data_IF_439040094743
#
_entry.id   IF_439040094743
#
_cell.length_a   1.000
_cell.length_b   1.000
_cell.length_c   1.000
_cell.angle_alpha   90.00
_cell.angle_beta   90.00
_cell.angle_gamma   90.00
#
_symmetry.space_group_name_H-M   'P 1'
#
loop_
_entity.id
_entity.type
_entity.pdbx_description
1 polymer ?
#
# COMPACT_ATOMS: atom_id res chain seq x y z
N UNK A 1 -18.96 41.00 12.01
CA UNK A 1 -18.05 40.44 11.22
C UNK A 1 -17.60 39.10 11.47
N UNK A 2 -18.13 37.38 10.50
CA UNK A 2 -18.16 36.58 11.03
C UNK A 2 -17.36 35.97 10.86
N UNK A 3 -16.27 35.08 10.76
CA UNK A 3 -14.83 35.02 10.31
C UNK A 3 -15.40 33.72 9.43
N UNK A 4 -15.50 33.57 8.16
CA UNK A 4 -16.20 32.81 7.63
C UNK A 4 -14.68 32.02 7.53
N UNK A 5 -14.33 31.42 8.10
CA UNK A 5 -13.06 30.17 7.92
C UNK A 5 -13.47 29.44 6.35
N UNK A 6 -12.53 29.39 5.28
CA UNK A 6 -12.48 28.63 3.99
C UNK A 6 -13.00 27.42 4.21
N UNK A 7 -14.32 27.18 3.91
CA UNK A 7 -14.71 25.66 3.78
C UNK A 7 -13.79 24.82 3.20
N UNK A 8 -13.11 24.20 3.93
CA UNK A 8 -12.24 22.86 3.68
C UNK A 8 -12.91 22.19 2.58
N UNK A 9 -12.31 21.32 1.55
CA UNK A 9 -13.10 20.56 0.65
C UNK A 9 -13.28 19.18 0.81
N UNK A 10 -14.42 18.48 1.10
CA UNK A 10 -14.94 17.49 2.03
C UNK A 10 -14.28 16.57 1.61
N UNK A 11 -12.98 16.16 0.25
CA UNK A 11 -12.34 15.42 0.10
C UNK A 11 -11.19 14.84 1.06
N UNK A 12 -10.59 16.35 1.54
CA UNK A 12 -9.53 16.16 2.58
C UNK A 12 -9.99 15.31 3.68
N UNK A 13 -11.20 15.64 4.09
CA UNK A 13 -11.70 14.74 5.39
C UNK A 13 -11.78 13.20 5.06
N UNK A 14 -12.02 12.67 3.68
CA UNK A 14 -11.87 11.51 3.90
C UNK A 14 -10.36 10.96 3.45
N UNK A 15 -9.55 11.94 3.33
CA UNK A 15 -7.92 11.52 3.10
C UNK A 15 -7.53 11.46 4.49
N UNK A 16 -7.81 12.56 5.71
CA UNK A 16 -7.55 12.16 7.28
C UNK A 16 -8.19 11.08 7.68
N UNK A 17 -9.36 10.57 7.22
CA UNK A 17 -10.45 9.43 7.79
C UNK A 17 -9.22 8.17 6.55
N UNK A 18 -8.98 8.28 5.62
CA UNK A 18 -7.94 7.29 5.48
C UNK A 18 -6.24 7.45 5.93
N UNK A 19 -6.13 8.47 6.20
CA UNK A 19 -4.68 8.44 7.14
C UNK A 19 -5.10 6.98 8.44
N UNK A 20 -6.14 7.82 9.48
CA UNK A 20 -6.20 7.25 10.73
C UNK A 20 -6.80 5.72 10.78
N UNK A 21 -7.07 5.33 9.68
CA UNK A 21 -7.68 4.07 9.21
C UNK A 21 -6.66 3.48 8.94
N UNK A 22 -5.69 4.06 8.01
CA UNK A 22 -4.29 3.30 7.94
C UNK A 22 -3.53 3.16 8.66
N UNK A 23 -3.43 4.15 9.88
CA UNK A 23 -2.38 4.08 10.71
C UNK A 23 -2.54 3.25 11.68
N UNK A 24 -3.87 2.95 12.19
CA UNK A 24 -4.50 1.88 12.94
C UNK A 24 -4.18 0.35 12.34
N UNK A 25 -4.78 0.30 11.19
CA UNK A 25 -4.71 -0.79 10.39
C UNK A 25 -2.85 -1.14 10.49
N UNK A 26 -2.35 -0.55 10.03
CA UNK A 26 -0.96 -0.55 10.26
C UNK A 26 -0.17 -1.20 11.22
N UNK A 27 -0.46 -0.39 12.21
CA UNK A 27 0.19 -0.35 13.15
C UNK A 27 -0.75 -1.92 14.48
N UNK A 28 -1.88 -1.76 14.68
CA UNK A 28 -2.33 -2.80 15.34
C UNK A 28 -2.52 -4.13 15.00
N UNK A 29 -2.19 -4.21 13.35
CA UNK A 29 -2.22 -5.83 12.57
C UNK A 29 -1.20 -5.59 11.74
N UNK A 30 -1.02 -4.84 10.98
CA UNK A 30 0.72 -5.04 9.90
C UNK A 30 1.87 -5.35 10.51
N UNK A 31 1.81 -4.51 11.62
CA UNK A 31 3.16 -4.60 12.44
C UNK A 31 3.42 -5.14 13.71
N UNK A 32 2.19 -4.80 14.13
CA UNK A 32 1.68 -5.92 15.32
C UNK A 32 1.73 -6.80 15.44
N UNK A 33 2.04 -7.62 14.36
CA UNK A 33 1.96 -8.89 14.68
C UNK A 33 3.58 -9.34 14.88
N UNK A 34 4.20 -9.12 14.61
CA UNK A 34 5.56 -9.17 15.01
C UNK A 34 5.64 -9.18 17.17
N UNK A 35 4.79 -8.36 17.87
CA UNK A 35 4.89 -8.11 19.17
C UNK A 35 3.90 -9.26 19.74
N UNK A 36 3.68 -9.86 19.26
CA UNK A 36 2.50 -10.63 19.62
C UNK A 36 3.04 -12.31 19.33
N UNK A 37 4.04 -12.46 18.59
CA UNK A 37 4.69 -13.67 18.07
C UNK A 37 5.12 -14.33 18.92
N UNK A 38 6.17 -14.19 19.98
CA UNK A 38 7.05 -14.84 21.28
C UNK A 38 6.02 -14.98 22.02
N UNK A 39 5.11 -13.95 22.25
CA UNK A 39 3.96 -14.29 23.79
C UNK A 39 3.01 -15.63 23.49
N UNK A 40 2.77 -15.00 22.27
CA UNK A 40 1.38 -16.71 21.60
C UNK A 40 2.47 -17.93 21.37
N UNK A 41 3.74 -17.79 21.20
CA UNK A 41 4.56 -19.14 21.06
C UNK A 41 4.87 -19.97 22.63
N UNK A 42 5.38 -18.49 23.14
CA UNK A 42 5.39 -19.07 25.07
C UNK A 42 4.36 -19.71 25.73
N UNK A 43 3.09 -18.56 25.55
CA UNK A 43 1.88 -19.62 25.95
C UNK A 43 1.70 -21.14 25.93
N UNK A 44 1.26 -20.61 24.52
CA UNK A 44 0.79 -21.61 23.76
C UNK A 44 1.54 -22.93 23.26
N UNK A 45 3.62 -23.23 23.45
CA UNK A 45 3.83 -23.83 23.14
C UNK A 45 3.85 -24.31 21.95
N UNK A 46 3.44 -23.67 20.93
CA UNK A 46 3.53 -23.61 19.92
C UNK A 46 5.09 -23.39 18.91
N UNK A 47 5.45 -24.26 17.65
CA UNK A 47 6.39 -24.01 17.50
C UNK A 47 6.33 -22.38 16.07
N UNK A 48 7.49 -21.71 16.08
CA UNK A 48 7.54 -20.87 15.44
C UNK A 48 7.12 -20.73 13.65
N UNK A 49 7.15 -22.14 13.53
CA UNK A 49 6.65 -22.51 12.16
C UNK A 49 4.95 -22.55 12.45
N UNK A 50 4.18 -23.06 12.71
CA UNK A 50 3.40 -22.89 13.18
C UNK A 50 2.62 -21.89 13.21
N UNK A 51 2.92 -20.88 13.82
CA UNK A 51 2.54 -19.01 14.10
C UNK A 51 3.03 -18.73 12.66
N UNK A 52 4.10 -19.12 12.12
CA UNK A 52 4.31 -18.46 11.14
C UNK A 52 3.66 -18.64 9.88
N UNK A 53 2.79 -20.01 9.61
CA UNK A 53 2.14 -20.15 8.86
C UNK A 53 0.75 -19.23 8.65
N UNK A 54 0.23 -18.54 9.89
CA UNK A 54 -0.65 -17.89 9.87
C UNK A 54 -0.46 -16.26 9.14
N UNK A 55 1.10 -15.82 9.40
CA UNK A 55 1.06 -14.76 8.97
C UNK A 55 1.29 -14.79 6.82
N UNK A 56 1.60 -16.07 6.23
CA UNK A 56 1.49 -16.26 4.91
C UNK A 56 0.34 -16.23 4.14
N UNK A 57 -0.62 -16.70 5.45
CA UNK A 57 -2.40 -16.90 5.27
C UNK A 57 -2.65 -15.70 4.99
N UNK A 58 -2.26 -14.64 5.73
CA UNK A 58 -2.92 -12.75 5.41
C UNK A 58 -1.81 -12.35 4.18
N UNK A 59 -0.75 -13.01 4.17
CA UNK A 59 0.38 -12.69 3.46
C UNK A 59 -0.77 -12.73 2.04
N UNK A 60 -1.09 -13.95 1.55
CA UNK A 60 -1.69 -14.58 0.28
C UNK A 60 -3.19 -14.04 0.21
N UNK A 61 -3.65 -13.48 1.52
CA UNK A 61 -5.16 -12.78 1.28
C UNK A 61 -5.08 -11.37 0.61
N UNK A 62 -4.05 -10.68 1.20
CA UNK A 62 -4.07 -9.21 0.91
C UNK A 62 -4.06 -9.21 -1.01
N UNK A 63 -3.69 -10.43 -1.62
CA UNK A 63 -3.65 -10.27 -2.63
C UNK A 63 -4.52 -11.18 -3.22
N UNK A 64 -5.00 -12.31 -3.16
CA UNK A 64 -5.95 -12.90 -3.65
C UNK A 64 -7.51 -12.00 -3.80
N UNK A 65 -7.58 -12.23 -2.93
CA UNK A 65 -8.84 -11.23 -2.58
C UNK A 65 -9.01 -9.43 -2.87
N UNK A 66 -8.03 -8.96 -3.55
CA UNK A 66 -8.03 -7.49 -3.88
C UNK A 66 -9.14 -7.41 -5.24
N UNK A 67 -9.37 -8.24 -5.98
CA UNK A 67 -9.74 -7.92 -7.37
C UNK A 67 -11.18 -8.02 -6.56
N UNK A 68 -11.93 -9.05 -5.64
CA UNK A 68 -13.08 -9.00 -5.46
C UNK A 68 -13.58 -8.02 -4.29
N UNK A 69 -12.69 -7.03 -3.40
CA UNK A 69 -12.38 -6.31 -2.69
C UNK A 69 -12.75 -4.62 -3.72
N UNK A 70 -11.96 -5.02 -5.07
CA UNK A 70 -12.24 -3.83 -5.99
C UNK A 70 -13.27 -3.71 -6.35
N UNK A 71 -13.84 -5.00 -6.59
CA UNK A 71 -15.44 -5.26 -7.65
C UNK A 71 -16.47 -4.65 -6.78
N UNK A 72 -16.37 -5.01 -5.40
CA UNK A 72 -17.77 -4.74 -4.62
C UNK A 72 -17.16 -3.47 -3.85
N UNK A 73 -16.10 -3.00 -3.66
CA UNK A 73 -15.60 -1.40 -3.24
C UNK A 73 -16.94 -0.53 -4.74
N UNK A 74 -16.46 -0.78 -6.14
CA UNK A 74 -17.06 0.34 -6.64
C UNK A 74 -18.50 -0.26 -6.76
N UNK A 75 -19.45 -1.23 -6.21
CA UNK A 75 -20.86 -1.75 -6.61
C UNK A 75 -21.20 -1.07 -5.07
N UNK A 76 -20.93 -1.02 -4.29
CA UNK A 76 -21.17 -1.24 -2.64
C UNK A 76 -20.62 0.20 -1.76
N UNK A 77 -19.87 0.73 -2.84
CA UNK A 77 -19.21 2.05 -2.28
C UNK A 77 -18.04 2.11 -1.04
N UNK A 78 -17.00 3.11 -0.25
CA UNK A 78 -16.19 2.21 0.14
C UNK A 78 -17.30 2.56 1.79
N UNK A 79 -17.59 3.27 2.14
CA UNK A 79 -18.43 3.00 3.32
C UNK A 79 -18.99 2.11 4.25
N UNK A 80 -19.76 1.14 2.97
CA UNK A 80 -19.93 -0.06 3.27
C UNK A 80 -18.74 -0.65 3.33
N UNK A 81 -18.37 -1.07 2.51
CA UNK A 81 -16.97 -1.98 2.61
C UNK A 81 -16.07 -1.85 4.13
N UNK A 82 -15.55 -0.74 4.45
CA UNK A 82 -15.02 -0.23 5.33
C UNK A 82 -15.53 -0.59 6.88
N UNK A 83 -17.02 -0.57 6.80
CA UNK A 83 -17.63 -1.08 7.98
C UNK A 83 -17.71 -2.38 8.77
N UNK A 84 -17.73 -3.18 6.75
CA UNK A 84 -18.25 -4.80 7.05
C UNK A 84 -16.26 -5.42 7.30
N UNK A 85 -15.85 -4.69 6.55
CA UNK A 85 -13.95 -5.16 6.89
C UNK A 85 -13.69 -4.80 8.08
N UNK A 86 -14.11 -4.04 8.86
CA UNK A 86 -13.90 -3.39 10.67
C UNK A 86 -14.46 -4.55 11.71
N UNK A 87 -15.94 -5.00 11.01
CA UNK A 87 -16.18 -5.76 12.46
C UNK A 87 -16.25 -6.95 11.66
N UNK A 88 -15.37 -7.06 10.35
CA UNK A 88 -14.78 -8.69 10.65
C UNK A 88 -13.45 -8.92 11.34
N UNK A 89 -12.88 -7.83 10.95
CA UNK A 89 -11.44 -7.58 11.81
C UNK A 89 -11.65 -7.92 13.33
N UNK A 90 -12.33 -6.73 13.82
CA UNK A 90 -12.55 -6.97 15.18
C UNK A 90 -13.26 -8.05 15.29
N UNK A 91 -13.93 -8.74 15.04
CA UNK A 91 -14.11 -10.62 15.34
C UNK A 91 -12.55 -11.26 15.11
N UNK A 92 -12.05 -10.82 14.04
CA UNK A 92 -10.70 -11.84 13.89
C UNK A 92 -9.70 -11.54 15.11
N UNK A 93 -9.78 -10.57 15.77
CA UNK A 93 -9.07 -9.70 16.76
C UNK A 93 -9.31 -10.56 17.98
N UNK A 94 -10.95 -10.53 18.03
CA UNK A 94 -11.43 -10.61 18.95
C UNK A 94 -11.06 -12.13 19.50
N UNK A 95 -11.14 -12.96 18.42
CA UNK A 95 -11.01 -14.58 18.52
C UNK A 95 -10.03 -15.01 18.56
N UNK A 96 -9.00 -13.99 17.35
CA UNK A 96 -7.38 -14.28 18.50
C UNK A 96 -6.81 -13.98 19.48
N UNK A 97 -7.71 -13.02 20.34
CA UNK A 97 -7.23 -13.13 21.97
C UNK A 97 -7.72 -14.29 22.93
N UNK A 98 -9.27 -14.93 22.23
CA UNK A 98 -9.30 -16.10 23.05
C UNK A 98 -9.18 -17.40 22.76
N UNK A 99 -7.91 -17.38 21.42
CA UNK A 99 -7.64 -18.77 20.87
C UNK A 99 -6.68 -19.89 21.87
N UNK A 100 -7.24 -20.95 21.79
CA UNK A 100 -6.90 -22.02 22.51
C UNK A 100 -6.48 -23.51 21.67
N UNK A 101 -6.75 -23.45 20.68
CA UNK A 101 -6.11 -24.26 19.28
C UNK A 101 -5.31 -23.41 18.23
N UNK A 102 -4.73 -24.01 17.48
CA UNK A 102 -4.44 -23.76 16.24
C UNK A 102 -5.16 -23.99 14.88
N UNK A 103 -6.11 -24.54 15.12
CA UNK A 103 -7.50 -23.93 14.48
C UNK A 103 -8.08 -22.92 14.35
N UNK A 104 -8.32 -22.64 15.85
CA UNK A 104 -9.07 -21.07 15.73
C UNK A 104 -8.24 -20.11 15.52
N UNK A 105 -7.14 -20.40 16.16
CA UNK A 105 -5.80 -19.43 15.39
C UNK A 105 -5.91 -18.94 14.34
N UNK A 106 -5.96 -20.24 12.86
CA UNK A 106 -5.63 -19.76 11.73
C UNK A 106 -7.08 -19.09 11.36
N UNK A 107 -8.67 -19.60 11.47
CA UNK A 107 -9.63 -18.83 11.63
C UNK A 107 -9.41 -17.30 12.22
N UNK A 108 -9.00 -17.36 13.48
CA UNK A 108 -8.76 -15.71 13.64
C UNK A 108 -7.92 -15.02 12.73
N UNK A 109 -6.75 -15.56 12.24
CA UNK A 109 -5.96 -15.21 10.95
C UNK A 109 -6.55 -14.74 10.04
N UNK A 110 -7.33 -15.72 9.35
CA UNK A 110 -8.13 -15.68 8.10
C UNK A 110 -9.29 -14.31 7.92
N UNK A 111 -9.85 -14.30 9.06
CA UNK A 111 -10.65 -13.49 9.52
C UNK A 111 -10.73 -11.74 9.70
N UNK A 112 -9.16 -11.85 9.81
CA UNK A 112 -8.05 -10.69 10.25
C UNK A 112 -7.94 -10.49 8.70
N UNK A 113 -7.67 -11.38 8.22
CA UNK A 113 -7.07 -10.88 6.97
C UNK A 113 -7.98 -10.04 5.71
N UNK A 114 -9.42 -11.28 5.79
CA UNK A 114 -10.43 -10.87 4.90
C UNK A 114 -10.97 -9.52 5.10
N UNK A 115 -11.31 -8.92 6.58
CA UNK A 115 -11.61 -7.90 7.25
C UNK A 115 -10.56 -6.39 7.13
N UNK A 116 -9.19 -6.63 6.88
CA UNK A 116 -8.16 -5.65 6.54
C UNK A 116 -8.39 -5.51 5.22
N UNK A 117 -8.17 -6.48 4.13
CA UNK A 117 -8.07 -6.30 2.76
C UNK A 117 -9.27 -5.54 2.27
N UNK A 118 -10.60 -5.89 3.05
CA UNK A 118 -11.83 -5.40 2.46
C UNK A 118 -12.24 -3.31 3.77
N UNK A 119 -11.31 -3.21 4.12
CA UNK A 119 -10.86 -1.69 4.73
C UNK A 119 -10.02 -1.14 4.66
N UNK A 120 -8.60 -2.15 4.14
CA UNK A 120 -7.40 -1.04 4.11
C UNK A 120 -7.04 -0.75 2.60
N UNK A 121 -5.68 -0.78 1.71
CA UNK A 121 -5.55 0.28 0.56
C UNK A 121 -6.93 0.03 -0.43
N UNK A 122 -6.74 -1.21 -0.99
CA UNK A 122 -8.06 -1.10 -1.90
C UNK A 122 -9.14 -0.16 -2.07
N UNK A 123 -9.71 -0.31 -1.18
CA UNK A 123 -11.12 0.52 -0.33
C UNK A 123 -10.58 1.83 -0.24
N UNK A 124 -9.48 2.30 0.62
CA UNK A 124 -9.28 3.56 1.17
C UNK A 124 -8.61 4.40 -0.57
N UNK A 125 -7.56 3.75 -1.54
CA UNK A 125 -7.51 4.31 -2.58
C UNK A 125 -8.52 4.55 -3.62
N UNK A 126 -9.42 3.91 -3.79
CA UNK A 126 -10.50 4.25 -4.19
C UNK A 126 -11.35 5.29 -4.14
N UNK A 127 -11.80 5.50 -2.65
CA UNK A 127 -12.17 6.60 -2.11
C UNK A 127 -11.76 7.62 -2.20
N UNK A 128 -9.94 7.67 -2.66
CA UNK A 128 -9.70 8.84 -2.34
C UNK A 128 -9.55 9.20 -3.86
N UNK A 129 -9.46 8.75 -4.70
CA UNK A 129 -9.68 8.55 -5.77
C UNK A 129 -11.11 9.13 -7.03
N UNK A 130 -11.94 8.24 -6.10
CA UNK A 130 -13.12 9.53 -6.04
C UNK A 130 -13.15 10.80 -5.92
N UNK A 131 -12.41 11.11 -4.99
CA UNK A 131 -12.69 12.74 -4.63
C UNK A 131 -11.46 13.69 -5.24
N UNK A 132 -10.63 13.27 -5.95
CA UNK A 132 -9.18 13.81 -6.52
C UNK A 132 -8.78 13.16 -7.76
N UNK A 133 -8.61 14.45 -8.45
CA UNK A 133 -8.52 14.19 -9.82
C UNK A 133 -7.10 14.82 -10.48
N UNK A 134 -7.25 16.17 -10.08
CA UNK A 134 -5.46 16.45 -10.30
C UNK A 134 -4.87 16.69 -8.58
N UNK A 135 -5.18 16.60 -7.98
CA UNK A 135 -4.84 15.93 -6.73
C UNK A 135 -4.77 14.45 -5.66
N UNK A 136 -4.63 13.64 -6.50
CA UNK A 136 -5.07 12.36 -6.69
C UNK A 136 -3.75 12.12 -5.84
N UNK A 137 -2.34 12.69 -6.69
CA UNK A 137 -1.15 11.85 -6.03
C UNK A 137 -1.07 12.43 -4.82
N UNK A 138 -0.89 13.91 -4.11
CA UNK A 138 -0.51 14.17 -2.83
C UNK A 138 -1.48 13.50 -1.78
N UNK A 139 -3.49 13.54 -2.24
CA UNK A 139 -3.87 12.77 -1.31
C UNK A 139 -4.26 11.53 -0.68
N UNK A 140 -3.22 10.65 -1.93
CA UNK A 140 -2.71 9.32 -1.92
C UNK A 140 -1.62 8.85 -0.99
N UNK A 141 -0.80 10.15 -1.22
CA UNK A 141 0.37 9.87 -0.50
C UNK A 141 0.03 10.09 0.62
N UNK A 142 -0.83 11.19 1.19
CA UNK A 142 -1.69 11.56 2.80
C UNK A 142 -1.77 10.61 3.20
N UNK A 143 -2.98 10.08 2.72
CA UNK A 143 -3.87 8.87 3.13
C UNK A 143 -2.97 7.59 3.33
N UNK A 144 -2.09 7.23 2.44
CA UNK A 144 -0.93 6.02 2.85
C UNK A 144 -0.28 6.06 3.64
N UNK A 145 0.28 7.73 3.84
CA UNK A 145 1.54 7.63 5.14
C UNK A 145 1.00 7.24 6.61
N UNK A 146 -0.39 7.27 6.59
CA UNK A 146 -0.90 6.58 7.78
C UNK A 146 -0.65 4.78 8.30
N UNK A 147 0.03 4.22 7.00
CA UNK A 147 0.34 2.44 7.20
C UNK A 147 1.71 3.35 8.02
N UNK A 148 2.62 4.27 7.18
CA UNK A 148 3.84 4.22 7.89
C UNK A 148 4.11 5.07 9.03
N UNK A 149 2.93 5.73 9.72
CA UNK A 149 2.94 6.25 11.02
C UNK A 149 2.52 4.84 11.90
N UNK A 150 1.85 3.71 11.42
CA UNK A 150 1.56 2.56 12.03
C UNK A 150 2.29 2.12 13.11
N UNK A 151 3.60 1.75 12.46
CA UNK A 151 5.19 1.38 12.98
C UNK A 151 5.39 1.51 14.44
N UNK A 152 4.71 3.23 14.62
CA UNK A 152 5.14 3.77 15.89
C UNK A 152 3.67 3.38 17.09
N UNK A 153 3.14 2.42 16.80
CA UNK A 153 1.95 1.80 17.94
C UNK A 153 2.57 0.60 18.25
N UNK A 154 3.57 -0.19 17.82
CA UNK A 154 4.35 -1.24 18.23
C UNK A 154 4.94 -0.90 19.32
N UNK A 155 5.91 0.07 19.86
CA UNK A 155 5.83 -0.06 20.98
C UNK A 155 5.11 0.12 22.28
N UNK A 156 3.57 1.20 21.95
CA UNK A 156 2.48 0.76 22.65
C UNK A 156 1.85 -0.58 22.83
N UNK A 157 2.04 -1.13 22.21
CA UNK A 157 1.16 -2.62 21.85
C UNK A 157 2.37 -3.37 22.74
N UNK A 158 3.76 -3.13 22.65
CA UNK A 158 4.62 -4.53 23.49
C UNK A 158 3.99 -3.84 24.95
N UNK A 159 4.30 -2.34 24.95
CA UNK A 159 3.92 -2.21 26.41
C UNK A 159 2.71 -2.11 27.13
N UNK A 160 1.57 -2.67 26.14
CA UNK A 160 0.24 -3.12 26.22
C UNK A 160 0.31 -4.51 27.35
N UNK A 161 1.11 -5.67 26.24
CA UNK A 161 1.56 -6.87 25.89
C UNK A 161 1.69 -7.00 27.82
N UNK A 162 2.94 -6.31 27.86
CA UNK A 162 3.76 -6.57 29.24
C UNK A 162 2.60 -5.97 30.40
N UNK A 163 1.97 -4.94 30.20
CA UNK A 163 1.14 -4.66 31.58
C UNK A 163 -0.04 -5.68 31.67
N UNK A 164 -0.50 -6.26 30.57
CA UNK A 164 -2.32 -6.73 30.56
C UNK A 164 -1.89 -8.15 29.57
N UNK A 165 -1.05 -8.70 29.23
CA UNK A 165 -0.66 -9.98 28.58
C UNK A 165 -1.51 -9.38 27.09
N UNK A 166 -1.11 -10.86 25.95
CA UNK A 166 -1.49 -10.31 24.47
C UNK A 166 -2.89 -10.62 24.33
N UNK A 167 -3.69 -11.44 25.06
CA UNK A 167 -5.21 -11.81 24.79
C UNK A 167 -5.10 -10.16 25.57
N UNK A 168 -5.43 -9.82 26.52
CA UNK A 168 -6.08 -8.47 26.35
C UNK A 168 -5.86 -7.32 25.49
N UNK A 169 -4.48 -7.29 24.99
CA UNK A 169 -4.06 -6.74 23.94
C UNK A 169 -5.04 -6.70 22.91
N UNK A 170 -4.84 -8.04 22.51
CA UNK A 170 -5.99 -8.16 21.34
C UNK A 170 -7.24 -8.02 21.55
N UNK A 171 -8.11 -8.07 22.66
CA UNK A 171 -9.10 -7.57 23.21
C UNK A 171 -9.15 -5.70 23.02
N UNK A 172 -8.61 -5.37 22.89
CA UNK A 172 -8.40 -3.29 22.89
C UNK A 172 -7.92 -3.39 21.55
N UNK A 173 -7.36 -3.93 20.93
CA UNK A 173 -7.43 -4.07 19.44
C UNK A 173 -8.79 -4.04 18.68
N UNK A 174 -9.56 -5.06 18.82
CA UNK A 174 -10.47 -5.31 18.69
C UNK A 174 -11.67 -4.48 18.75
N UNK A 175 -11.71 -3.95 20.20
CA UNK A 175 -12.48 -2.78 20.14
C UNK A 175 -12.19 -1.71 19.47
N UNK A 176 -10.58 -1.76 19.59
CA UNK A 176 -10.42 0.20 18.68
C UNK A 176 -10.62 -0.68 17.15
N UNK A 177 -10.69 -1.19 16.48
CA UNK A 177 -11.24 -1.57 15.00
C UNK A 177 -12.54 -1.73 15.42
N UNK A 178 -13.31 -2.41 15.86
CA UNK A 178 -15.11 -1.92 16.19
C UNK A 178 -15.40 -0.58 15.88
N UNK A 179 -14.72 0.83 16.71
CA UNK A 179 -14.58 2.05 17.28
C UNK A 179 -14.63 2.64 16.36
N UNK A 180 -12.98 2.86 16.04
CA UNK A 180 -11.94 3.80 15.04
C UNK A 180 -13.04 3.84 13.64
N UNK A 181 -12.20 2.69 12.60
CA UNK A 181 -12.87 2.60 11.02
C UNK A 181 -14.27 2.38 10.80
N UNK A 182 -15.08 1.96 11.81
CA UNK A 182 -16.85 2.02 12.03
C UNK A 182 -17.55 4.17 12.18
N UNK A 183 -16.60 4.30 12.51
CA UNK A 183 -17.22 5.66 12.98
C UNK A 183 -16.73 6.44 11.82
N UNK A 184 -15.08 6.45 11.31
CA UNK A 184 -14.83 7.16 10.59
C UNK A 184 -14.90 6.49 9.08
N UNK A 185 -16.00 5.67 8.86
CA UNK A 185 -16.84 4.96 7.86
C UNK A 185 -17.47 6.01 7.17
N UNK A 186 -18.63 6.64 8.28
CA UNK A 186 -19.35 7.65 8.16
C UNK A 186 -19.05 8.85 7.57
N UNK A 187 -18.18 9.17 7.32
CA UNK A 187 -16.75 10.43 6.86
C UNK A 187 -17.56 10.06 5.41
N UNK A 188 -17.03 8.46 5.00
CA UNK A 188 -16.30 8.18 3.94
C UNK A 188 -18.06 8.42 2.64
N UNK A 189 -18.05 9.06 1.73
CA UNK A 189 -19.07 9.18 0.68
C UNK A 189 -18.95 8.44 -0.39
N UNK A 190 -19.75 8.31 -0.97
CA UNK A 190 -19.05 7.22 -2.65
C UNK A 190 -18.46 8.00 -3.70
N UNK A 191 -19.74 8.84 -4.49
CA UNK A 191 -18.90 9.55 -5.55
C UNK A 191 -19.53 11.19 -4.85
N UNK A 192 -18.58 12.40 -5.15
CA UNK A 192 -18.96 13.06 -4.72
C UNK A 192 -19.77 13.87 -5.79
N UNK A 193 -20.56 13.82 -6.72
CA UNK A 193 -21.30 14.09 -7.48
C UNK A 193 -22.98 13.62 -7.16
N UNK A 194 -23.14 12.56 -6.49
CA UNK A 194 -23.97 12.05 -5.34
C UNK A 194 -24.32 13.20 -4.27
N UNK A 195 -23.86 13.32 -3.97
CA UNK A 195 -23.67 15.05 -3.14
C UNK A 195 -23.16 16.43 -3.17
N UNK A 196 -23.35 16.40 -4.47
CA UNK A 196 -23.56 18.08 -4.88
C UNK A 196 -22.35 18.13 -4.97
N UNK A 197 -21.18 17.62 -5.19
CA UNK A 197 -19.38 18.02 -4.91
C UNK A 197 -19.08 17.64 -6.11
N UNK A 198 -18.29 18.41 -7.08
CA UNK A 198 -17.28 18.34 -8.17
C UNK A 198 -16.02 17.65 -7.60
N UNK A 199 -15.56 16.70 -8.30
CA UNK A 199 -14.18 16.34 -7.58
C UNK A 199 -13.11 17.85 -7.44
N UNK A 200 -11.75 17.30 -6.57
CA UNK A 200 -11.32 18.55 -6.05
C UNK A 200 -11.87 19.43 -5.73
N UNK A 201 -12.86 19.83 -5.63
CA UNK A 201 -13.88 21.09 -5.31
C UNK A 201 -14.29 22.07 -6.14
N UNK A 202 -14.18 22.13 -7.61
CA UNK A 202 -14.62 22.39 -8.29
C UNK A 202 -15.68 22.99 -8.41
N UNK A 203 -16.05 24.08 -8.42
CA UNK A 203 -17.54 24.91 -8.28
C UNK A 203 -18.33 24.54 -9.69
N UNK A 204 -19.20 23.48 -9.54
CA UNK A 204 -19.97 22.98 -10.39
C UNK A 204 -20.11 24.78 -11.45
N UNK A 205 -19.88 23.77 -12.65
CA UNK A 205 -20.08 24.15 -13.95
C UNK A 205 -21.53 24.78 -13.90
N UNK A 206 -21.67 25.88 -14.17
CA UNK A 206 -23.20 26.70 -14.71
C UNK A 206 -22.61 25.42 -16.35
N UNK A 207 -23.77 25.33 -16.67
CA UNK A 207 -24.17 24.15 -18.10
C UNK A 207 -23.65 25.30 -19.28
N UNK A 208 -22.51 24.43 -19.97
CA UNK A 208 -21.29 25.39 -20.86
C UNK A 208 -22.06 26.29 -21.56
N UNK A 209 -21.12 27.66 -21.53
CA UNK A 209 -21.54 28.34 -23.51
C UNK A 209 -21.52 27.74 -24.28
N UNK A 210 -22.01 27.71 -25.81
CA UNK A 210 -22.08 27.39 -26.71
C UNK A 210 -20.45 27.47 -27.40
N UNK A 211 -19.86 26.83 -28.15
CA UNK A 211 -19.22 27.16 -28.97
C UNK A 211 -18.17 28.09 -29.38
N UNK A 212 -17.11 28.12 -28.83
CA UNK A 212 -15.56 28.61 -29.16
C UNK A 212 -14.74 27.25 -29.27
N UNK A 213 -14.14 26.90 -30.31
CA UNK A 213 -12.60 26.34 -30.75
C UNK A 213 -11.55 27.12 -30.49
N UNK A 214 -11.06 26.61 -29.99
CA UNK A 214 -9.93 27.00 -29.11
C UNK A 214 -8.79 25.95 -29.21
N UNK A 215 -7.83 25.64 -29.96
CA UNK A 215 -7.05 24.69 -30.30
C UNK A 215 -5.83 24.47 -29.30
N UNK A 216 -5.49 23.27 -28.84
CA UNK A 216 -4.25 23.11 -28.19
C UNK A 216 -3.81 23.25 -27.03
N UNK A 217 -4.68 22.48 -25.64
CA UNK A 217 -4.26 21.26 -25.08
C UNK A 217 -5.54 20.26 -24.86
N UNK A 218 -5.55 19.42 -25.36
CA UNK A 218 -6.41 18.76 -25.09
C UNK A 218 -5.65 17.35 -24.08
N UNK A 219 -5.99 17.69 -22.33
CA UNK A 219 -6.15 16.98 -21.51
C UNK A 219 -7.12 15.72 -22.11
N UNK A 220 -6.13 14.39 -22.32
CA UNK A 220 -7.39 13.19 -22.50
C UNK A 220 -8.33 13.12 -21.72
N UNK A 221 -9.96 13.12 -22.20
CA UNK A 221 -10.94 13.19 -21.68
C UNK A 221 -10.99 11.89 -20.97
N UNK A 222 -10.45 11.94 -19.48
CA UNK A 222 -10.15 10.92 -18.60
C UNK A 222 -11.00 9.58 -19.03
N UNK A 223 -10.34 8.47 -19.40
CA UNK A 223 -11.10 7.28 -20.37
C UNK A 223 -11.88 6.63 -19.78
N UNK A 224 -13.11 6.67 -19.22
CA UNK A 224 -14.17 5.89 -18.64
C UNK A 224 -14.62 5.22 -19.21
N UNK A 225 -13.38 3.99 -19.42
CA UNK A 225 -13.22 2.47 -19.97
C UNK A 225 -13.87 1.25 -19.12
N UNK A 226 -14.27 0.78 -19.87
CA UNK A 226 -14.44 -0.80 -18.92
C UNK A 226 -13.52 -1.78 -19.04
N UNK A 227 -13.71 -2.34 -17.59
CA UNK A 227 -13.36 -3.31 -17.31
C UNK A 227 -12.29 -4.49 -18.33
N UNK A 228 -13.20 -4.88 -19.56
CA UNK A 228 -13.10 -5.56 -20.71
C UNK A 228 -12.23 -4.80 -21.80
N UNK A 229 -11.89 -3.20 -21.40
CA UNK A 229 -11.10 -2.60 -22.83
C UNK A 229 -10.11 -2.49 -22.00
N UNK A 230 -10.18 -2.44 -20.28
CA UNK A 230 -8.40 -1.98 -19.59
C UNK A 230 -7.70 -3.25 -19.62
N UNK A 231 -8.24 -4.84 -19.69
CA UNK A 231 -7.55 -5.79 -19.41
C UNK A 231 -7.42 -5.71 -20.83
N UNK A 232 -7.49 -5.62 -22.26
CA UNK A 232 -6.95 -6.03 -23.29
C UNK A 232 -6.29 -4.52 -23.55
N UNK A 233 -6.04 -3.83 -22.90
CA UNK A 233 -4.94 -2.61 -23.13
C UNK A 233 -3.51 -3.17 -22.71
N UNK A 234 -2.87 -2.90 -23.58
CA UNK A 234 -0.99 -2.98 -23.27
C UNK A 234 -0.92 -2.09 -21.99
N UNK A 235 -1.49 -0.81 -21.97
CA UNK A 235 -0.99 0.18 -20.99
C UNK A 235 -1.64 -0.92 -19.66
N UNK A 236 -2.29 -1.52 -19.45
CA UNK A 236 -3.05 -2.61 -18.21
C UNK A 236 -1.92 -3.21 -17.77
N UNK A 237 -1.13 -4.29 -18.84
CA UNK A 237 -0.13 -5.17 -18.68
C UNK A 237 1.22 -4.27 -18.29
N UNK A 238 1.74 -3.26 -18.82
CA UNK A 238 2.43 -2.51 -18.35
C UNK A 238 2.25 -1.96 -16.81
N UNK A 239 0.99 -1.37 -16.60
CA UNK A 239 1.11 -1.11 -15.19
C UNK A 239 1.42 -2.24 -14.07
N UNK A 240 0.41 -3.25 -14.36
CA UNK A 240 0.65 -4.81 -13.25
C UNK A 240 1.97 -5.09 -13.22
N UNK A 241 2.74 -5.19 -14.61
CA UNK A 241 3.83 -6.03 -14.15
C UNK A 241 4.59 -4.87 -13.43
N UNK A 242 4.95 -3.54 -13.65
CA UNK A 242 5.92 -2.70 -13.48
C UNK A 242 5.09 -2.80 -11.72
N UNK A 243 4.15 -2.42 -11.51
CA UNK A 243 3.84 -2.55 -10.06
C UNK A 243 4.29 -3.84 -9.10
N UNK A 244 3.86 -5.07 -9.94
CA UNK A 244 4.33 -6.44 -9.77
C UNK A 244 6.08 -6.42 -9.73
N UNK A 245 6.50 -5.91 -10.08
CA UNK A 245 8.26 -5.77 -10.37
C UNK A 245 8.59 -5.06 -8.88
N UNK A 246 7.74 -4.12 -8.79
CA UNK A 246 8.01 -2.98 -7.56
C UNK A 246 7.84 -3.57 -6.22
N UNK A 247 6.56 -4.69 -5.74
CA UNK A 247 6.39 -5.79 -5.18
C UNK A 247 7.28 -6.48 -5.02
N UNK A 248 7.82 -7.53 -5.88
CA UNK A 248 9.10 -8.33 -5.90
C UNK A 248 10.27 -7.70 -5.20
N UNK A 249 10.62 -6.69 -5.58
CA UNK A 249 11.71 -5.91 -4.81
C UNK A 249 11.73 -5.11 -3.55
N UNK A 250 10.46 -5.08 -2.57
CA UNK A 250 10.21 -4.23 -1.52
C UNK A 250 10.21 -5.78 -0.60
N UNK A 251 9.48 -6.33 -1.26
CA UNK A 251 9.11 -7.60 -0.64
C UNK A 251 10.86 -8.79 -0.51
N UNK A 252 11.38 -8.70 -1.49
CA UNK A 252 12.63 -9.55 -1.31
C UNK A 252 13.37 -8.54 -0.06
N UNK A 253 13.51 -7.63 -0.58
CA UNK A 253 14.55 -6.59 0.75
C UNK A 253 14.09 -6.40 2.24
N UNK A 254 12.15 -6.52 2.49
CA UNK A 254 11.91 -6.15 4.07
C UNK A 254 12.48 -7.68 4.01
N UNK A 255 11.84 -8.56 3.66
CA UNK A 255 12.59 -10.07 4.46
C UNK A 255 13.63 -10.42 4.48
N UNK A 256 15.16 -10.01 3.49
CA UNK A 256 16.29 -10.55 3.94
C UNK A 256 17.28 -9.46 4.12
N UNK A 257 16.50 -8.25 4.56
CA UNK A 257 17.55 -6.67 4.86
C UNK A 257 18.35 -7.60 6.28
N UNK A 258 17.40 -8.37 7.24
CA UNK A 258 18.69 -8.65 8.23
C UNK A 258 19.16 -9.33 8.15
N UNK A 259 18.70 -10.65 7.26
CA UNK A 259 20.13 -11.97 6.83
C UNK A 259 21.16 -11.35 6.29
N UNK A 260 21.06 -10.63 5.04
CA UNK A 260 22.00 -10.10 4.36
C UNK A 260 22.99 -9.70 4.91
N UNK A 261 22.54 -8.51 6.07
CA UNK A 261 23.39 -7.57 6.59
C UNK A 261 23.98 -8.18 7.88
N UNK A 262 23.88 -9.43 8.36
CA UNK A 262 24.25 -9.74 9.30
C UNK A 262 25.37 -11.26 8.56
N UNK A 263 24.75 -11.64 7.16
CA UNK A 263 25.57 -12.64 6.37
C UNK A 263 27.39 -11.26 5.88
N UNK A 264 27.55 -10.35 6.13
CA UNK A 264 28.19 -9.54 5.83
C UNK A 264 28.83 -9.10 7.00
N UNK A 265 28.73 -9.34 7.55
CA UNK A 265 29.11 -9.31 9.49
C UNK A 265 28.60 -7.89 9.86
N UNK A 266 27.75 -7.14 9.56
CA UNK A 266 26.43 -6.00 10.30
C UNK A 266 26.41 -6.56 11.22
N UNK A 267 26.69 -5.57 12.34
CA UNK A 267 25.84 -6.09 13.88
C UNK A 267 24.10 -5.85 13.65
N UNK A 268 23.37 -7.15 14.85
CA UNK A 268 22.25 -7.35 14.58
C UNK A 268 21.16 -5.79 15.27
N UNK A 269 22.11 -5.15 15.95
CA UNK A 269 21.36 -3.63 16.26
C UNK A 269 21.21 -2.72 14.98
N UNK A 270 22.59 -2.41 14.26
CA UNK A 270 22.49 -1.74 12.94
C UNK A 270 21.23 -1.82 12.18
N UNK A 271 21.22 -3.78 12.04
CA UNK A 271 20.17 -4.83 10.80
C UNK A 271 18.97 -3.81 11.49
N UNK A 272 18.04 -4.30 12.47
CA UNK A 272 17.25 -3.68 13.07
C UNK A 272 17.38 -2.35 12.79
N UNK A 273 18.09 -1.34 12.99
CA UNK A 273 17.35 -0.48 13.04
C UNK A 273 17.28 0.25 11.27
N UNK A 274 18.25 -0.30 10.59
CA UNK A 274 18.12 -0.50 9.04
C UNK A 274 16.68 -0.80 9.06
N UNK A 275 16.30 -1.78 8.58
CA UNK A 275 14.95 -2.46 8.80
C UNK A 275 13.81 -1.83 9.27
N UNK A 276 13.87 -1.24 10.02
CA UNK A 276 12.91 -0.02 10.96
C UNK A 276 12.68 1.38 10.12
N UNK A 277 14.17 1.80 9.61
CA UNK A 277 13.99 2.81 8.67
C UNK A 277 13.45 3.30 7.37
N UNK A 278 13.81 1.70 6.20
CA UNK A 278 13.18 1.66 5.51
C UNK A 278 11.71 2.15 5.10
N UNK A 279 10.96 1.87 6.07
CA UNK A 279 9.23 2.32 6.48
C UNK A 279 9.05 3.63 6.56
N UNK A 280 10.31 4.24 7.39
CA UNK A 280 10.18 5.38 7.78
C UNK A 280 10.65 6.55 6.87
N UNK A 281 11.36 5.96 5.88
CA UNK A 281 11.90 7.24 4.61
C UNK A 281 11.20 6.85 3.75
N UNK A 282 10.13 5.87 3.61
CA UNK A 282 9.38 5.84 2.82
C UNK A 282 8.33 6.65 3.13
N UNK A 283 8.16 7.38 4.43
CA UNK A 283 7.22 8.36 4.44
C UNK A 283 7.42 9.44 3.70
N UNK A 284 8.76 10.27 3.30
CA UNK A 284 9.44 11.04 2.80
C UNK A 284 9.24 10.77 0.88
N UNK A 285 9.43 9.43 0.46
CA UNK A 285 8.74 9.20 -0.75
C UNK A 285 7.12 9.16 -0.85
N UNK A 286 6.16 8.72 -0.30
CA UNK A 286 4.84 9.11 -0.15
C UNK A 286 4.85 10.47 -0.56
N UNK A 287 5.02 11.88 0.57
CA UNK A 287 4.56 12.68 0.33
C UNK A 287 5.80 13.39 -0.87
N UNK A 288 7.05 13.60 -1.04
CA UNK A 288 7.42 14.13 -2.33
C UNK A 288 6.82 13.61 -3.52
N UNK A 289 6.83 12.36 -3.47
CA UNK A 289 6.45 12.12 -5.20
C UNK A 289 4.90 12.15 -4.90
N UNK A 290 4.01 12.30 -4.02
CA UNK A 290 1.99 12.89 -3.77
C UNK A 290 2.45 14.33 -4.45
N UNK A 291 3.44 14.99 -4.21
CA UNK A 291 3.73 16.75 -4.31
C UNK A 291 4.12 16.57 -6.07
N UNK A 292 5.30 16.30 -5.92
CA UNK A 292 6.05 15.96 -8.15
C UNK A 292 4.57 15.15 -8.73
N UNK A 293 4.12 14.58 -8.38
CA UNK A 293 3.04 13.68 -9.41
C UNK A 293 1.72 14.47 -9.78
N UNK A 294 1.31 15.48 -8.95
CA UNK A 294 0.12 16.45 -9.00
C UNK A 294 1.12 17.89 -10.36
N UNK A 295 2.27 17.53 -10.20
CA UNK A 295 2.67 18.96 -10.65
C UNK A 295 3.29 18.04 -12.06
N UNK A 296 4.03 17.43 -12.18
CA UNK A 296 4.55 16.51 -13.17
C UNK A 296 4.15 15.76 -13.84
N UNK A 297 4.85 14.79 -14.73
CA UNK A 297 3.87 13.81 -15.54
C UNK A 297 4.31 12.55 -14.69
N UNK A 298 3.04 12.21 -14.16
CA UNK A 298 3.02 11.28 -13.16
C UNK A 298 4.20 9.89 -13.76
N UNK A 299 3.82 9.75 -15.25
CA UNK A 299 4.88 8.48 -15.72
C UNK A 299 6.54 8.48 -15.51
N UNK A 300 6.61 9.75 -15.84
CA UNK A 300 8.25 10.44 -14.92
C UNK A 300 8.67 10.51 -14.31
N UNK A 301 7.81 11.09 -12.70
CA UNK A 301 7.82 10.77 -11.64
C UNK A 301 7.83 8.93 -11.07
N UNK A 302 6.83 8.31 -11.85
CA UNK A 302 7.11 7.00 -11.79
C UNK A 302 8.59 6.28 -11.74
N UNK A 303 9.10 6.44 -13.49
CA UNK A 303 10.54 6.53 -13.88
C UNK A 303 11.54 6.99 -12.61
N UNK A 304 11.22 7.87 -12.18
CA UNK A 304 12.40 8.74 -10.98
C UNK A 304 12.22 7.79 -9.90
N UNK A 305 11.39 7.26 -9.43
CA UNK A 305 11.03 6.00 -8.28
C UNK A 305 11.70 5.00 -8.41
N UNK A 306 11.88 4.45 -9.90
CA UNK A 306 12.05 3.30 -10.44
C UNK A 306 13.59 3.17 -10.10
N UNK A 307 14.04 4.11 -10.62
CA UNK A 307 15.47 4.62 -10.59
C UNK A 307 15.91 4.83 -9.66
N UNK A 308 15.32 5.35 -8.69
CA UNK A 308 15.70 5.38 -6.89
C UNK A 308 16.17 4.13 -6.59
N UNK A 309 14.99 3.21 -6.51
CA UNK A 309 14.79 1.78 -6.17
C UNK A 309 16.14 0.85 -6.85
N UNK A 310 16.66 1.28 -8.28
CA UNK A 310 17.76 0.28 -8.75
C UNK A 310 18.91 1.04 -8.17
N UNK A 311 19.35 2.02 -8.07
CA UNK A 311 20.49 2.55 -7.49
C UNK A 311 21.02 2.24 -5.82
N UNK A 312 19.39 2.59 -4.96
CA UNK A 312 19.50 1.81 -3.85
C UNK A 312 19.77 0.54 -3.72
N UNK A 313 19.24 -0.41 -4.94
CA UNK A 313 19.47 -1.63 -4.48
C UNK A 313 20.78 -2.20 -5.01
N UNK A 314 21.68 -1.02 -6.00
CA UNK A 314 23.11 -1.32 -6.23
C UNK A 314 24.05 -0.77 -4.85
N UNK A 315 23.22 0.35 -4.01
CA UNK A 315 24.19 0.41 -2.82
C UNK A 315 24.60 -0.84 -1.98
N UNK A 316 22.56 -1.11 -1.85
CA UNK A 316 22.63 -2.81 -0.91
C UNK A 316 23.98 -3.38 -1.41
N UNK A 317 23.78 -3.94 -2.48
CA UNK A 317 24.74 -4.81 -3.03
C UNK A 317 25.92 -4.95 -2.50
N UNK A 318 26.47 -3.71 -2.41
CA UNK A 318 27.65 -3.53 -2.31
C UNK A 318 27.78 -3.25 -0.38
N UNK A 319 27.37 -3.16 0.18
CA UNK A 319 27.26 -3.50 1.48
C UNK A 319 27.97 -4.84 2.00
N UNK A 320 29.79 -4.44 2.69
CA UNK A 320 30.30 -5.09 3.82
C UNK A 320 30.27 -4.55 4.92
N UNK A 321 31.57 -4.83 5.55
CA UNK A 321 32.51 -4.62 6.71
C UNK A 321 32.61 -3.05 6.57
N UNK A 322 33.69 -2.85 5.28
CA UNK A 322 33.99 -1.80 5.10
C UNK A 322 32.62 -0.54 4.49
N UNK A 323 31.89 -0.88 3.72
CA UNK A 323 31.44 0.18 2.86
C UNK A 323 29.59 0.05 4.16
N UNK A 324 29.59 0.19 4.99
CA UNK A 324 28.51 0.13 5.97
C UNK A 324 27.97 1.86 5.98
N UNK A 325 29.23 2.35 4.81
CA UNK A 325 27.76 3.50 5.13
C UNK A 325 27.18 4.16 3.63
N UNK A 326 27.71 2.69 3.05
CA UNK A 326 26.13 2.26 1.64
C UNK A 326 25.22 2.45 2.38
N UNK A 327 24.82 2.21 3.60
CA UNK A 327 23.43 2.18 4.01
C UNK A 327 22.56 3.28 4.31
N UNK A 328 23.18 4.25 4.29
CA UNK A 328 22.74 5.87 4.43
C UNK A 328 21.74 6.11 2.57
N UNK A 329 23.27 6.05 1.55
CA UNK A 329 22.31 6.48 0.09
C UNK A 329 21.51 4.88 -0.35
N UNK A 330 21.60 3.98 0.30
CA UNK A 330 20.42 2.38 0.10
C UNK A 330 18.93 3.46 0.93
N UNK A 331 19.17 3.64 2.07
CA UNK A 331 17.91 4.04 2.65
C UNK A 331 16.99 5.41 2.11
N UNK A 332 17.86 6.32 1.81
CA UNK A 332 17.39 7.55 0.98
C UNK A 332 16.97 7.11 -0.29
N UNK A 333 17.69 6.27 -0.86
CA UNK A 333 17.29 6.01 -2.73
C UNK A 333 15.98 5.11 -2.59
N UNK A 334 16.44 3.76 -1.78
CA UNK A 334 15.31 2.49 -2.04
C UNK A 334 13.84 3.35 -0.78
N UNK A 335 14.22 3.73 0.00
CA UNK A 335 13.07 4.14 1.33
C UNK A 335 12.38 5.30 0.58
N UNK A 336 12.89 6.21 -0.27
CA UNK A 336 12.03 7.24 -0.91
C UNK A 336 11.66 6.74 -2.32
N UNK A 337 12.22 6.04 -3.02
CA UNK A 337 11.19 5.49 -4.39
C UNK A 337 10.65 4.27 -3.58
N UNK A 338 10.44 3.34 -2.58
CA UNK A 338 9.22 2.77 -2.35
C UNK A 338 8.41 2.89 -1.98
N UNK A 339 7.89 4.47 -1.05
CA UNK A 339 7.19 5.40 -0.78
C UNK A 339 6.52 5.64 -1.70
N UNK A 340 7.30 6.35 -3.19
CA UNK A 340 6.75 7.04 -3.47
C UNK A 340 6.26 6.62 -4.67
N UNK A 341 6.36 5.00 -4.92
CA UNK A 341 5.64 4.19 -6.32
C UNK A 341 4.59 3.99 -5.74
N UNK A 342 4.42 3.29 -4.12
CA UNK A 342 3.23 3.16 -3.56
C UNK A 342 1.68 4.50 -4.06
N UNK A 343 1.95 5.79 -4.25
CA UNK A 343 1.50 6.90 -4.40
C UNK A 343 1.27 7.03 -6.01
N UNK A 344 2.28 6.53 -7.08
CA UNK A 344 1.61 6.73 -8.29
C UNK A 344 1.27 5.56 -8.62
N UNK A 345 1.19 4.65 -7.94
CA UNK A 345 -0.34 3.71 -8.42
C UNK A 345 -1.34 3.74 -8.62
N UNK A 346 -1.95 4.19 -7.71
CA UNK A 346 -3.57 4.49 -7.64
C UNK A 346 -3.50 5.72 -8.63
N UNK A 347 -2.91 6.62 -8.80
CA UNK A 347 -2.39 7.97 -9.46
C UNK A 347 -2.21 7.95 -11.01
N UNK A 348 -1.89 6.65 -11.42
CA UNK A 348 -1.62 6.16 -12.95
C UNK A 348 -2.58 5.41 -13.42
N UNK A 349 -3.31 4.40 -12.42
CA UNK A 349 -4.64 4.01 -12.80
C UNK A 349 -5.52 4.67 -13.49
N UNK A 350 -5.76 5.81 -12.20
CA UNK A 350 -7.09 6.75 -12.50
C UNK A 350 -6.44 7.69 -13.85
N UNK A 351 -5.54 8.26 -14.18
CA UNK A 351 -5.19 8.45 -15.38
C UNK A 351 -5.11 7.54 -16.73
N UNK A 352 -5.20 6.40 -16.55
CA UNK A 352 -4.87 5.78 -17.91
C UNK A 352 -6.09 5.00 -18.14
N UNK A 353 -7.18 4.86 -16.52
CA UNK A 353 -8.19 3.86 -16.92
C UNK A 353 -9.32 4.71 -16.57
N UNK A 354 -9.07 6.00 -16.01
CA UNK A 354 -10.57 6.66 -15.55
C UNK A 354 -10.98 6.38 -14.43
N UNK A 355 -12.39 6.61 -13.42
CA UNK A 355 -12.95 6.28 -12.70
C UNK A 355 -14.24 4.89 -12.86
N UNK A 356 -14.57 5.09 -13.56
CA UNK A 356 -15.51 4.13 -13.65
C UNK A 356 -15.48 2.77 -12.93
N UNK A 357 -14.02 2.20 -13.26
CA UNK A 357 -14.17 0.76 -12.44
C UNK A 357 -12.45 0.76 -12.10
N UNK A 358 -12.24 1.83 -11.42
CA UNK A 358 -11.04 2.14 -10.67
C UNK A 358 -10.98 0.71 -9.48
N UNK A 359 -11.56 0.60 -8.73
CA UNK A 359 -12.11 0.00 -7.34
C UNK A 359 -11.11 -0.84 -8.11
N UNK A 360 -12.16 -2.08 -8.83
CA UNK A 360 -11.95 -3.55 -10.08
C UNK A 360 -10.41 -3.38 -10.43
N UNK A 361 -9.80 -2.39 -11.07
CA UNK A 361 -8.72 -2.10 -11.60
C UNK A 361 -7.64 -2.22 -10.83
N UNK A 362 -7.81 -1.73 -9.69
CA UNK A 362 -6.92 -1.35 -8.58
C UNK A 362 -7.05 -2.79 -7.90
N UNK A 363 -7.94 -3.31 -8.40
CA UNK A 363 -7.88 -4.12 -7.27
C UNK A 363 -7.09 -5.74 -7.87
N UNK A 364 -7.74 -5.66 -9.45
CA UNK A 364 -7.05 -6.48 -9.96
C UNK A 364 -5.40 -6.72 -9.94
N UNK A 365 -5.05 -5.42 -10.09
CA UNK A 365 -3.32 -5.09 -10.03
C UNK A 365 -2.81 -5.56 -8.73
N UNK A 366 -3.54 -5.31 -7.69
CA UNK A 366 -3.26 -5.79 -6.68
C UNK A 366 -2.94 -7.26 -6.48
N UNK A 367 -4.04 -8.12 -7.20
CA UNK A 367 -3.99 -9.38 -7.21
C UNK A 367 -3.08 -9.89 -7.90
N UNK A 368 -2.35 -9.36 -9.52
CA UNK A 368 -1.18 -9.72 -9.68
C UNK A 368 -0.38 -9.30 -9.69
N UNK A 369 0.35 -8.61 -8.89
CA UNK A 369 1.15 -8.11 -7.32
C UNK A 369 1.47 -9.27 -6.22
N UNK A 370 0.25 -9.76 -6.10
CA UNK A 370 0.67 -11.06 -5.14
C UNK A 370 1.77 -12.12 -6.17
N UNK A 371 1.85 -12.37 -7.30
CA UNK A 371 3.25 -13.21 -8.02
C UNK A 371 4.43 -12.79 -7.30
N UNK A 372 4.63 -11.03 -7.46
CA UNK A 372 5.56 -10.11 -7.09
C UNK A 372 5.92 -10.33 -5.41
N UNK A 373 5.02 -10.52 -4.63
CA UNK A 373 5.12 -10.24 -3.03
C UNK A 373 5.72 -12.12 -2.60
N UNK A 374 5.17 -12.62 -3.37
CA UNK A 374 5.94 -14.68 -2.85
C UNK A 374 7.15 -14.93 -4.12
N UNK A 375 7.43 -14.08 -5.02
CA UNK A 375 8.28 -14.84 -6.21
C UNK A 375 9.57 -14.01 -5.18
N UNK A 376 9.45 -13.20 -5.05
CA UNK A 376 10.47 -12.04 -4.68
C UNK A 376 11.23 -12.69 -3.46
N UNK A 377 10.96 -12.77 -2.28
CA UNK A 377 11.61 -13.25 -0.95
C UNK A 377 12.10 -14.92 -1.40
N UNK A 378 11.31 -15.24 -1.89
CA UNK A 378 11.68 -16.98 -2.57
C UNK A 378 12.66 -17.20 -2.99
N UNK A 379 13.05 -16.22 -4.46
CA UNK A 379 14.03 -16.13 -5.58
C UNK A 379 15.56 -15.80 -4.54
N UNK A 380 14.93 -14.63 -3.69
CA UNK A 380 16.15 -14.28 -3.04
C UNK A 380 17.08 -15.21 -2.08
N UNK A 381 16.24 -15.73 -1.03
CA UNK A 381 16.35 -17.33 -0.34
C UNK A 381 16.75 -18.60 -1.36
N UNK A 382 16.39 -18.39 -2.65
CA UNK A 382 16.70 -19.95 -3.08
C UNK A 382 18.26 -19.38 -3.54
N UNK A 383 18.95 -18.13 -3.78
CA UNK A 383 19.81 -17.73 -4.44
C UNK A 383 21.05 -17.59 -3.52
N UNK A 384 20.58 -17.66 -1.85
CA UNK A 384 21.40 -17.53 -0.98
C UNK A 384 21.88 -19.13 -1.16
N UNK A 385 20.76 -20.16 -0.43
CA UNK A 385 21.29 -20.57 -0.27
C UNK A 385 22.21 -21.89 -1.29
N UNK A 386 21.79 -21.87 -2.78
CA UNK A 386 23.12 -22.10 -3.85
C UNK A 386 24.24 -21.42 -4.18
N UNK A 387 24.62 -19.80 -3.85
CA UNK A 387 25.38 -18.42 -3.97
C UNK A 387 26.36 -18.88 -2.58
N UNK A 388 25.51 -18.93 -1.67
CA UNK A 388 26.37 -18.67 -0.05
C UNK A 388 26.06 -16.77 -0.24
N UNK A 389 25.52 -16.48 -1.22
CA UNK A 389 25.65 -14.60 -0.82
C UNK A 389 24.45 -14.33 -1.77
N UNK A 390 24.38 -13.10 -0.89
CA UNK A 390 23.03 -12.25 -1.59
C UNK A 390 23.47 -11.12 -2.46
N UNK A 391 24.66 -10.93 -2.65
CA UNK A 391 25.26 -9.69 -3.43
C UNK A 391 25.03 -9.73 -5.12
N UNK A 392 25.01 -11.05 -5.46
CA UNK A 392 24.87 -11.67 -6.84
C UNK A 392 23.22 -11.12 -7.34
N UNK A 393 22.20 -11.53 -6.32
CA UNK A 393 20.82 -11.72 -6.22
C UNK A 393 20.51 -10.51 -6.41
N UNK A 394 21.04 -9.50 -5.40
CA UNK A 394 20.98 -8.05 -5.60
C UNK A 394 21.18 -7.25 -6.70
N UNK A 395 21.97 -7.63 -7.35
CA UNK A 395 22.83 -7.15 -8.82
C UNK A 395 21.43 -7.68 -10.03
N UNK A 396 21.43 -8.70 -9.80
CA UNK A 396 20.16 -9.49 -10.76
C UNK A 396 19.38 -8.81 -10.55
N UNK A 397 18.27 -8.72 -9.55
CA UNK A 397 17.20 -7.83 -9.09
C UNK A 397 16.91 -6.39 -9.65
N UNK A 398 18.30 -5.80 -9.88
CA UNK A 398 18.46 -4.55 -10.58
C UNK A 398 17.78 -4.56 -12.16
N UNK A 399 17.66 -5.35 -12.35
CA UNK A 399 17.42 -5.99 -13.89
C UNK A 399 15.13 -5.36 -14.20
N UNK A 400 14.77 -6.06 -12.83
CA UNK A 400 13.51 -5.75 -12.86
C UNK A 400 13.14 -4.11 -12.59
N UNK A 401 13.45 -3.11 -12.12
CA UNK A 401 13.31 -2.11 -12.20
C UNK A 401 13.48 -1.46 -13.55
N UNK A 402 14.83 -1.55 -13.61
CA UNK A 402 15.27 -1.27 -15.57
C UNK A 402 14.43 -1.18 -16.24
N UNK A 403 14.07 -3.03 -16.86
CA UNK A 403 12.82 -3.58 -17.46
C UNK A 403 11.40 -2.41 -17.31
N UNK A 404 10.95 -2.39 -16.03
CA UNK A 404 10.13 -1.68 -15.81
C UNK A 404 10.47 0.02 -16.52
N UNK A 405 11.17 0.56 -16.03
CA UNK A 405 11.70 1.57 -16.52
C UNK A 405 11.24 1.76 -18.22
N UNK A 406 11.89 0.76 -18.78
CA UNK A 406 11.59 0.69 -20.08
C UNK A 406 10.29 0.86 -20.66
N UNK A 407 9.53 -0.13 -19.99
CA UNK A 407 7.96 -0.02 -19.98
C UNK A 407 6.95 0.52 -19.90
N UNK A 408 7.72 1.51 -18.97
CA UNK A 408 6.74 2.47 -18.47
C UNK A 408 6.85 3.93 -19.92
N UNK A 409 8.31 3.93 -20.12
CA UNK A 409 8.96 4.53 -21.26
C UNK A 409 7.97 4.56 -22.74
N UNK A 410 8.01 3.36 -23.31
CA UNK A 410 7.12 2.80 -24.12
C UNK A 410 5.24 2.95 -24.11
N UNK A 411 5.12 2.99 -22.83
CA UNK A 411 3.36 2.90 -22.98
C UNK A 411 2.79 4.26 -23.22
N UNK A 412 2.03 4.04 -24.39
CA UNK A 412 1.07 5.17 -24.40
C UNK A 412 -0.01 5.66 -24.29
N UNK A 413 -0.67 6.74 -23.82
CA UNK A 413 -1.96 6.83 -23.19
C UNK A 413 -2.76 6.14 -23.57
N UNK A 414 -3.69 5.56 -23.27
CA UNK A 414 -5.23 4.33 -23.73
C UNK A 414 -6.44 5.80 -23.91
N UNK A 415 -6.20 5.49 -25.50
CA UNK A 415 -7.05 6.18 -26.38
C UNK A 415 -9.05 5.29 -25.97
N UNK A 416 -9.54 6.42 -25.51
CA UNK A 416 -10.73 6.11 -25.51
C UNK A 416 -11.65 6.28 -26.98
N UNK A 417 -12.05 5.08 -27.49
CA UNK A 417 -12.34 4.77 -28.65
C UNK A 417 -13.79 5.36 -28.05
N UNK A 418 -14.09 6.13 -29.10
CA UNK A 418 -15.88 6.79 -28.66
C UNK A 418 -16.53 6.14 -29.61
N UNK A 419 -16.77 4.68 -29.33
CA UNK A 419 -17.76 4.20 -30.49
C UNK A 419 -18.93 4.43 -29.58
#
# INVERSE_FOLDING_TARGET
>A
MSIRFPKIFYGWWIVAASFVIALFAGGGVFYGFTAIFEPIAREMGWSYTQISLAASLRGLEMGLLAPLVGVMTDRLGPRRMIFSGAILGALGLFLLGQTNSLGMFYIAFILVAVGMSTCTMTVLMTAVANWFRRRISIASGIAVCGFGFGGLMVPAMVSLIEAYDWRATMFLLALGMLLIPPTLSMVFRHQPEQYGYSPDGDTAALPPPVDIVAAGISQPDGANIGIKQALTSGAFWLVALTFTGHVFLVTAIVTHVMPYLSSVGVERSISGIVATAIPLTSILGRLSFGWFGDRFNRKLITVTGLTMMSLGLFCFGYIDHAGTWLLVPFLVLFGIGYGGLNVMRPALIQEYFGMRSFGTVFGLIIGINMVGSIGGPALAGWAFDIWGSYRNIWLLMMVVPVAAIVAMLIMKPVRSNQT
#
